data_IF_255709685753
#
_entry.id   IF_255709685753
#
_cell.length_a   1.000
_cell.length_b   1.000
_cell.length_c   1.000
_cell.angle_alpha   90.00
_cell.angle_beta   90.00
_cell.angle_gamma   90.00
#
_symmetry.space_group_name_H-M   'P 1'
#
loop_
_entity.id
_entity.type
_entity.pdbx_description
1 polymer ?
#
# COMPACT_ATOMS: atom_id res chain seq x y z
N UNK A 1 2.45 -22.72 11.98
CA UNK A 1 2.92 -21.61 11.28
C UNK A 1 2.39 -21.89 9.79
N UNK A 2 2.05 -20.78 9.27
CA UNK A 2 1.56 -20.90 7.68
C UNK A 2 3.29 -20.46 7.14
N UNK A 3 2.72 -21.66 6.05
CA UNK A 3 4.34 -22.22 5.53
C UNK A 3 4.07 -21.72 3.83
N UNK A 4 2.88 -20.93 3.47
CA UNK A 4 3.00 -21.05 2.21
C UNK A 4 3.15 -19.80 1.22
N UNK A 5 3.89 -18.61 2.02
CA UNK A 5 4.13 -17.18 1.32
C UNK A 5 5.92 -17.05 2.09
N UNK A 6 6.59 -17.62 1.03
CA UNK A 6 8.05 -17.37 1.78
C UNK A 6 8.28 -17.18 0.41
N UNK A 7 9.97 -16.28 0.69
CA UNK A 7 10.49 -16.05 -0.40
C UNK A 7 11.84 -16.49 -0.67
N UNK A 8 13.17 -16.05 -1.39
CA UNK A 8 14.58 -17.06 -1.95
C UNK A 8 14.91 -17.04 -0.96
N UNK A 9 15.56 -18.16 -0.51
CA UNK A 9 17.07 -18.49 0.37
C UNK A 9 17.65 -17.26 1.00
N UNK A 10 17.71 -17.04 2.25
CA UNK A 10 18.45 -15.73 2.63
C UNK A 10 19.32 -16.23 4.04
N UNK A 11 20.48 -15.88 4.24
CA UNK A 11 21.73 -15.87 5.58
C UNK A 11 20.94 -15.00 6.55
N UNK A 12 19.98 -14.06 6.39
CA UNK A 12 19.40 -13.27 7.48
C UNK A 12 19.40 -13.99 8.85
N UNK A 13 19.79 -13.13 9.92
CA UNK A 13 19.22 -14.15 11.06
C UNK A 13 17.85 -14.14 11.88
N UNK A 14 16.63 -13.24 10.95
CA UNK A 14 15.38 -13.53 11.12
C UNK A 14 14.66 -14.65 9.62
N UNK A 15 15.56 -15.17 9.06
CA UNK A 15 14.80 -16.02 8.15
C UNK A 15 14.52 -17.19 8.57
N UNK A 16 13.33 -17.81 7.53
CA UNK A 16 12.08 -18.50 8.29
C UNK A 16 12.27 -20.04 7.47
N UNK A 17 12.21 -21.10 8.78
CA UNK A 17 12.78 -22.48 8.07
C UNK A 17 11.58 -22.85 7.64
N UNK A 18 11.58 -23.54 6.68
CA UNK A 18 10.38 -23.87 5.78
C UNK A 18 10.21 -25.65 5.66
N UNK A 19 9.36 -26.70 6.08
CA UNK A 19 9.55 -27.90 5.90
C UNK A 19 9.67 -28.25 4.69
N UNK A 20 10.49 -28.98 4.45
CA UNK A 20 10.67 -29.79 2.88
C UNK A 20 9.04 -30.09 2.64
N UNK A 21 8.32 -30.55 3.28
CA UNK A 21 7.07 -30.65 2.85
C UNK A 21 5.95 -29.80 1.85
N UNK A 22 5.96 -28.30 2.18
CA UNK A 22 5.95 -27.62 1.88
C UNK A 22 6.87 -26.37 1.27
N UNK A 23 7.92 -26.80 0.70
CA UNK A 23 8.70 -26.23 -0.12
C UNK A 23 8.32 -26.56 -1.80
N UNK A 24 8.13 -25.18 -2.44
CA UNK A 24 7.83 -25.13 -3.79
C UNK A 24 8.62 -24.98 -4.82
N UNK A 25 9.34 -25.62 -5.70
CA UNK A 25 9.85 -26.09 -7.01
C UNK A 25 11.11 -24.31 -7.27
N UNK A 26 11.72 -24.22 -6.93
CA UNK A 26 12.97 -25.42 -7.31
C UNK A 26 13.37 -25.30 -5.46
N UNK A 27 12.96 -24.64 -4.77
CA UNK A 27 13.60 -24.82 -3.62
C UNK A 27 13.05 -26.06 -2.75
N UNK A 28 12.29 -27.31 -2.93
CA UNK A 28 12.13 -28.96 -2.97
C UNK A 28 13.13 -29.70 -3.03
N UNK A 29 14.09 -29.33 -3.78
CA UNK A 29 15.30 -29.77 -4.01
C UNK A 29 16.08 -29.98 -3.08
N UNK A 30 15.98 -30.69 -1.92
CA UNK A 30 17.11 -30.89 -0.45
C UNK A 30 18.59 -31.00 -0.94
N UNK A 31 19.23 -32.07 -1.65
CA UNK A 31 20.75 -32.01 -2.23
C UNK A 31 20.86 -30.32 -2.85
N UNK A 32 20.02 -29.58 -3.07
CA UNK A 32 20.52 -28.15 -3.56
C UNK A 32 20.37 -27.05 -2.11
N UNK A 33 19.59 -27.44 -1.47
CA UNK A 33 18.95 -26.05 -0.44
C UNK A 33 18.43 -27.49 0.54
N UNK A 34 19.68 -27.54 1.70
CA UNK A 34 19.17 -28.48 2.90
C UNK A 34 18.12 -28.08 4.00
N UNK A 35 17.64 -28.78 4.65
CA UNK A 35 16.60 -28.79 6.26
C UNK A 35 17.18 -27.39 6.17
N UNK A 36 18.35 -27.04 6.41
CA UNK A 36 18.52 -25.85 7.45
C UNK A 36 18.98 -24.92 6.55
N UNK A 37 18.41 -24.63 5.59
CA UNK A 37 18.35 -23.42 4.84
C UNK A 37 17.06 -22.38 5.00
N UNK A 38 17.24 -21.18 5.23
CA UNK A 38 16.56 -20.12 5.45
C UNK A 38 15.60 -19.84 4.17
N UNK A 39 14.50 -18.90 4.77
CA UNK A 39 13.87 -18.38 3.58
C UNK A 39 13.41 -17.23 4.11
N UNK A 40 13.41 -15.83 3.29
CA UNK A 40 12.69 -14.59 3.12
C UNK A 40 11.19 -14.55 3.81
N UNK A 41 11.25 -14.30 4.90
CA UNK A 41 9.45 -14.42 5.62
C UNK A 41 8.60 -13.64 5.16
N UNK A 42 8.04 -13.46 3.57
CA UNK A 42 7.35 -12.63 3.00
C UNK A 42 5.98 -12.30 3.60
N UNK A 43 5.30 -13.35 4.45
CA UNK A 43 4.14 -12.91 5.66
C UNK A 43 4.38 -12.13 6.20
N UNK A 44 6.47 -11.72 7.35
CA UNK A 44 6.18 -10.72 8.09
C UNK A 44 6.61 -9.68 7.45
N UNK A 45 7.16 -8.77 6.28
CA UNK A 45 7.19 -8.47 5.49
C UNK A 45 5.80 -7.62 5.06
N UNK A 46 4.94 -8.05 4.45
CA UNK A 46 3.49 -7.99 4.30
C UNK A 46 2.92 -7.03 5.63
N UNK A 47 3.28 -8.09 6.21
CA UNK A 47 2.02 -7.79 7.63
C UNK A 47 2.80 -6.20 8.20
N UNK A 48 4.11 -5.98 8.18
CA UNK A 48 4.62 -4.54 8.73
C UNK A 48 3.95 -3.80 7.68
N UNK A 49 4.51 -3.89 6.41
CA UNK A 49 4.18 -2.77 5.67
C UNK A 49 2.66 -2.70 5.95
N UNK A 50 1.78 -3.45 5.91
CA UNK A 50 0.47 -3.25 6.15
C UNK A 50 0.40 -2.53 7.67
N UNK A 51 0.80 -2.70 8.44
CA UNK A 51 0.91 -1.87 9.98
C UNK A 51 1.51 -0.14 9.40
N UNK A 52 2.20 -0.26 9.01
CA UNK A 52 3.07 0.93 8.72
C UNK A 52 1.96 2.06 7.86
N UNK A 53 1.71 1.27 7.04
CA UNK A 53 0.48 1.45 6.50
C UNK A 53 -0.71 2.38 6.86
N UNK A 54 -0.94 1.69 7.69
CA UNK A 54 -2.48 1.69 8.45
C UNK A 54 -1.61 3.13 9.43
N UNK A 55 -0.72 2.72 9.79
CA UNK A 55 -0.41 4.01 10.64
C UNK A 55 -0.28 5.43 10.20
N UNK A 56 0.42 5.36 9.21
CA UNK A 56 0.94 6.55 8.17
C UNK A 56 -0.90 6.83 7.55
N UNK A 57 -1.43 6.68 6.75
CA UNK A 57 -2.43 6.38 6.74
C UNK A 57 -3.69 7.10 7.66
N UNK A 58 -3.72 6.57 8.96
CA UNK A 58 -4.88 6.62 9.97
C UNK A 58 -3.44 8.06 10.74
N UNK A 59 -2.60 8.30 11.02
CA UNK A 59 -2.21 9.77 11.21
C UNK A 59 -2.31 10.93 10.17
N UNK A 60 -2.25 10.62 8.74
CA UNK A 60 -2.52 11.46 8.29
C UNK A 60 -4.45 11.98 7.56
N UNK A 61 -5.03 11.03 8.09
CA UNK A 61 -6.29 11.27 8.40
C UNK A 61 -6.61 11.97 9.57
N UNK A 62 -6.06 11.51 10.74
CA UNK A 62 -5.87 12.65 12.31
C UNK A 62 -5.34 14.26 12.16
N UNK A 63 -4.60 14.09 11.21
CA UNK A 63 -3.83 15.44 11.83
C UNK A 63 -4.03 16.23 10.36
N UNK A 64 -4.95 15.82 9.15
CA UNK A 64 -5.33 16.62 8.24
C UNK A 64 -6.82 16.53 8.05
N UNK A 65 -7.74 16.26 7.90
CA UNK A 65 -9.33 16.00 8.73
C UNK A 65 -9.62 17.16 8.39
N UNK A 66 -9.53 18.50 8.34
CA UNK A 66 -9.53 19.64 7.79
C UNK A 66 -9.28 19.95 6.08
N UNK A 67 -8.35 19.02 5.94
CA UNK A 67 -7.92 19.06 4.37
C UNK A 67 -8.28 18.23 3.35
N UNK A 68 -8.70 16.88 3.98
CA UNK A 68 -9.13 16.19 3.24
C UNK A 68 -10.28 15.86 2.60
N UNK A 69 -10.39 15.60 1.17
CA UNK A 69 -11.79 15.78 0.60
C UNK A 69 -12.08 13.74 0.83
N UNK A 70 -13.25 14.04 0.61
CA UNK A 70 -13.74 12.51 -0.06
C UNK A 70 -12.99 11.77 -0.29
N UNK A 71 -12.61 10.53 -0.34
CA UNK A 71 -11.95 10.22 -1.60
C UNK A 71 -9.95 9.93 -1.18
N UNK A 72 -9.65 10.74 -0.20
CA UNK A 72 -8.27 10.80 0.05
C UNK A 72 -7.71 10.10 0.17
N UNK A 73 -8.15 9.15 1.18
CA UNK A 73 -7.49 8.29 2.13
C UNK A 73 -7.85 6.83 0.85
N UNK A 74 -8.49 6.68 -0.21
CA UNK A 74 -8.67 5.69 -0.88
C UNK A 74 -7.67 5.85 -1.85
N UNK A 75 -7.44 7.21 -2.50
CA UNK A 75 -6.41 7.66 -2.98
C UNK A 75 -4.92 7.36 -2.60
N UNK A 76 -4.60 7.61 -1.39
CA UNK A 76 -3.34 7.48 -0.61
C UNK A 76 -2.94 5.60 -0.27
N UNK A 77 -4.32 5.31 -0.17
CA UNK A 77 -4.05 3.82 0.25
C UNK A 77 -3.47 3.31 -1.35
N UNK A 78 -4.04 3.58 -2.48
CA UNK A 78 -4.13 3.31 -3.88
C UNK A 78 -2.43 3.78 -4.43
N UNK A 79 -2.21 4.66 -3.17
CA UNK A 79 -0.53 4.94 -3.70
C UNK A 79 0.20 3.83 -2.75
N UNK A 80 -0.14 3.50 -1.33
CA UNK A 80 0.67 2.65 -0.53
C UNK A 80 0.79 1.07 -0.91
N UNK A 81 -0.40 0.68 -1.07
CA UNK A 81 -0.54 -0.63 -1.59
C UNK A 81 0.23 -1.14 -2.39
N UNK A 82 0.66 -0.59 -3.74
CA UNK A 82 1.28 -0.76 -5.00
C UNK A 82 2.72 -0.55 -4.81
N UNK A 83 2.86 0.51 -3.75
CA UNK A 83 4.25 1.32 -3.41
C UNK A 83 5.15 -0.40 -2.43
N UNK A 84 4.15 -0.98 -1.95
CA UNK A 84 4.62 -2.50 -1.53
C UNK A 84 4.77 -3.39 -2.15
N UNK A 85 3.30 -3.79 -2.62
CA UNK A 85 3.60 -4.77 -4.33
C UNK A 85 5.25 -4.68 -4.40
N UNK A 86 5.17 -3.64 -5.27
CA UNK A 86 6.48 -3.35 -6.06
C UNK A 86 7.69 -3.73 -5.03
N UNK A 87 7.98 -3.52 -3.92
CA UNK A 87 9.29 -3.69 -3.47
C UNK A 87 9.24 -4.91 -2.94
N UNK A 88 8.31 -5.72 -2.27
CA UNK A 88 7.99 -7.38 -2.39
C UNK A 88 8.28 -8.33 -3.72
N UNK A 89 7.62 -7.31 -4.74
CA UNK A 89 7.69 -8.32 -6.33
C UNK A 89 9.11 -8.40 -6.44
N UNK A 90 10.13 -7.34 -6.08
CA UNK A 90 11.61 -7.10 -6.55
C UNK A 90 12.26 -8.60 -5.82
N UNK A 91 11.58 -8.76 -4.48
CA UNK A 91 11.93 -10.16 -3.86
C UNK A 91 11.62 -11.53 -4.11
N UNK A 92 10.59 -11.36 -4.91
CA UNK A 92 9.72 -12.70 -5.47
C UNK A 92 10.81 -13.29 -6.75
N UNK A 93 10.51 -14.30 -6.69
CA UNK A 93 11.59 -14.97 -7.83
C UNK A 93 10.71 -15.50 -9.06
N UNK A 94 9.33 -15.90 -8.59
CA UNK A 94 7.97 -16.27 -9.06
C UNK A 94 7.21 -15.12 -9.80
N UNK A 95 7.85 -13.85 -10.33
CA UNK A 95 7.42 -12.37 -10.78
C UNK A 95 6.30 -13.20 -12.12
N UNK A 96 5.11 -12.79 -12.66
CA UNK A 96 3.92 -12.74 -13.82
C UNK A 96 5.21 -11.99 -14.77
N UNK A 97 5.92 -12.15 -15.61
CA UNK A 97 6.41 -11.28 -16.67
C UNK A 97 5.31 -11.32 -18.26
N UNK A 98 5.17 -10.80 -18.91
CA UNK A 98 4.86 -10.76 -19.95
C UNK A 98 5.26 -11.64 -21.23
N UNK A 99 4.52 -12.54 -21.58
CA UNK A 99 5.54 -13.27 -22.79
C UNK A 99 6.48 -12.91 -23.56
N UNK A 100 7.32 -13.21 -23.77
CA UNK A 100 8.42 -12.49 -24.47
C UNK A 100 9.25 -11.33 -23.97
N UNK A 101 8.75 -10.49 -23.05
CA UNK A 101 9.45 -9.78 -22.33
C UNK A 101 9.99 -9.24 -21.03
N UNK A 102 10.65 -8.66 -20.91
CA UNK A 102 11.28 -8.76 -19.47
C UNK A 102 10.58 -7.67 -18.32
N UNK A 103 9.23 -7.64 -19.08
CA UNK A 103 8.52 -6.90 -18.13
C UNK A 103 7.29 -7.39 -17.34
N UNK A 104 7.57 -7.21 -16.14
CA UNK A 104 7.11 -7.36 -14.65
C UNK A 104 5.52 -6.66 -14.88
N UNK A 105 4.67 -7.46 -15.02
CA UNK A 105 3.40 -7.09 -14.83
C UNK A 105 3.03 -6.42 -13.59
N UNK A 106 3.25 -6.58 -12.11
CA UNK A 106 3.03 -6.05 -10.64
C UNK A 106 3.55 -4.80 -11.18
N UNK A 107 5.05 -4.94 -11.38
CA UNK A 107 5.86 -3.39 -11.34
C UNK A 107 5.10 -2.44 -12.11
N UNK A 108 4.39 -2.72 -13.70
CA UNK A 108 3.64 -2.21 -14.57
C UNK A 108 2.62 -1.20 -13.75
N UNK A 109 1.24 -2.46 -13.44
CA UNK A 109 0.58 -2.27 -12.68
C UNK A 109 0.25 -1.27 -11.48
N UNK A 110 1.22 -1.26 -10.64
CA UNK A 110 1.95 -0.51 -9.42
C UNK A 110 1.90 0.37 -10.03
N UNK A 111 3.29 0.75 -10.88
CA UNK A 111 3.66 1.99 -11.32
C UNK A 111 2.55 3.05 -11.94
N UNK A 112 1.78 2.20 -12.87
CA UNK A 112 0.33 3.04 -13.11
C UNK A 112 -1.08 3.60 -12.08
N UNK A 113 -0.91 2.62 -11.23
CA UNK A 113 -2.00 3.38 -9.88
C UNK A 113 -1.40 4.23 -9.16
N UNK A 114 -0.08 4.20 -8.72
CA UNK A 114 0.69 4.96 -7.93
C UNK A 114 0.65 6.67 -8.95
N UNK A 115 1.36 6.66 -10.26
CA UNK A 115 0.96 7.88 -10.62
C UNK A 115 -0.54 8.56 -10.89
N UNK A 116 -0.91 7.08 -12.01
CA UNK A 116 -2.49 8.09 -11.40
C UNK A 116 -3.61 8.54 -10.12
N UNK A 117 -2.91 8.03 -9.08
CA UNK A 117 -3.66 8.54 -7.93
C UNK A 117 -3.13 9.56 -7.46
N UNK A 118 -1.61 9.82 -7.08
CA UNK A 118 -0.86 11.14 -6.98
C UNK A 118 -1.32 12.21 -8.10
N UNK A 119 -1.50 11.71 -9.18
CA UNK A 119 -1.91 13.04 -10.29
C UNK A 119 -3.13 13.22 -9.63
N UNK A 120 -4.21 12.18 -9.37
CA UNK A 120 -5.87 13.08 -8.74
C UNK A 120 -5.88 13.42 -7.68
N UNK A 121 -4.75 13.02 -6.79
CA UNK A 121 -4.72 13.67 -5.78
C UNK A 121 -3.95 14.96 -6.01
N UNK A 122 -3.12 14.92 -6.65
CA UNK A 122 -2.56 16.53 -6.85
C UNK A 122 -3.54 17.64 -7.65
N UNK A 123 -3.93 16.90 -8.46
CA UNK A 123 -4.66 18.33 -9.80
C UNK A 123 -6.03 18.21 -8.70
N UNK A 124 -7.39 17.50 -7.80
CA UNK A 124 -7.90 17.76 -6.69
C UNK A 124 -7.66 18.41 -6.19
N UNK A 125 -6.01 18.60 -5.23
CA UNK A 125 -6.30 19.82 -4.31
C UNK A 125 -5.63 21.12 -4.93
N UNK A 126 -4.68 21.06 -5.74
CA UNK A 126 -4.73 22.24 -6.59
C UNK A 126 -5.62 23.31 -7.34
N UNK A 127 -7.06 22.17 -7.45
CA UNK A 127 -7.71 23.25 -7.95
C UNK A 127 -9.12 23.28 -6.62
N UNK A 128 -9.10 22.77 -5.99
CA UNK A 128 -10.51 22.71 -5.02
C UNK A 128 -10.31 24.29 -4.25
N UNK A 129 -11.29 25.08 -4.44
CA UNK A 129 -11.93 26.02 -4.56
C UNK A 129 -12.53 25.95 -2.85
N UNK A 130 -11.72 26.47 -1.85
CA UNK A 130 -13.03 26.74 -0.39
C UNK A 130 -14.42 27.25 -0.93
N UNK A 131 -15.36 26.38 -0.28
CA UNK A 131 -16.60 26.70 -0.67
C UNK A 131 -16.77 28.48 -0.02
N UNK A 132 -17.40 29.40 -0.44
CA UNK A 132 -17.71 30.75 -0.31
C UNK A 132 -18.65 30.57 1.31
N UNK A 133 -18.08 30.82 2.45
CA UNK A 133 -18.89 30.92 3.52
C UNK A 133 -20.26 31.61 2.96
N UNK A 134 -21.63 31.18 2.90
CA UNK A 134 -22.61 32.02 2.96
C UNK A 134 -22.95 33.08 3.85
N UNK A 135 -23.09 34.85 3.37
CA UNK A 135 -22.94 35.68 4.50
C UNK A 135 -23.64 35.03 5.35
N UNK A 136 -23.87 35.29 6.72
CA UNK A 136 -24.11 35.30 7.44
C UNK A 136 -25.64 36.41 7.72
N UNK A 137 -26.54 35.15 8.19
CA UNK A 137 -27.98 35.73 7.66
C UNK A 137 -27.95 36.98 8.93
N UNK A 138 -27.97 38.09 7.98
CA UNK A 138 -27.85 39.41 9.32
C UNK A 138 -29.23 39.88 9.33
N UNK A 139 -30.10 39.41 8.81
CA UNK A 139 -32.03 39.79 8.95
C UNK A 139 -32.55 38.78 10.01
N UNK A 140 -32.38 38.60 11.06
CA UNK A 140 -32.76 38.36 11.94
C UNK A 140 -33.54 39.03 13.46
N UNK A 141 -32.19 40.40 13.31
CA UNK A 141 -32.58 41.23 14.45
C UNK A 141 -33.40 42.47 13.96
N UNK A 142 -34.25 42.72 13.14
CA UNK A 142 -35.58 43.10 13.59
C UNK A 142 -36.35 42.95 14.70
N UNK A 143 -36.29 43.63 15.57
CA UNK A 143 -37.45 43.60 16.61
C UNK A 143 -38.85 44.26 16.12
N UNK A 144 -39.83 43.21 16.36
CA UNK A 144 -41.10 43.91 16.50
C UNK A 144 -41.36 44.64 17.47
N UNK A 145 -41.52 46.21 17.21
CA UNK A 145 -42.32 47.35 17.99
C UNK A 145 -43.58 47.85 16.73
N UNK A 146 -44.62 47.29 17.23
CA UNK A 146 -45.65 47.44 17.86
C UNK A 146 -45.50 48.92 18.27
N UNK A 147 -46.50 49.89 18.14
CA UNK A 147 -47.39 49.35 17.74
C UNK A 147 -48.54 50.94 18.55
#
# INVERSE_FOLDING_TARGET
INQELYGPPTSLPWGLRIAPEHRIAPFNDLTRFPESTRFHPLFLYESLWNFVGFGVIFWIARRFEDKLLPGDLALLYFIWYPLGRFCIEFVRTDSWFFPGTPFNVVHLLSAISILASALILILRHRFHKPAATPPANRDLEQPEAAG
#
